data_IF_661005602807
#
_entry.id   IF_661005602807
#
_cell.length_a   1.000
_cell.length_b   1.000
_cell.length_c   1.000
_cell.angle_alpha   90.00
_cell.angle_beta   90.00
_cell.angle_gamma   90.00
#
_symmetry.space_group_name_H-M   'P 1'
#
loop_
_entity.id
_entity.type
_entity.pdbx_description
1 polymer ?
#
# COMPACT_ATOMS: atom_id res chain seq x y z
N UNK A 1 2.86 -18.11 -2.12
CA UNK A 1 1.59 -18.77 -2.93
C UNK A 1 0.89 -17.82 -4.08
N UNK A 2 0.77 -16.24 -3.78
CA UNK A 2 -0.27 -15.72 -4.95
C UNK A 2 1.33 -14.84 -5.36
N UNK A 3 2.61 -14.74 -5.50
CA UNK A 3 3.31 -14.14 -6.08
C UNK A 3 4.00 -14.92 -6.67
N UNK A 4 3.63 -16.76 -6.43
CA UNK A 4 4.55 -17.19 -7.37
C UNK A 4 3.73 -18.03 -8.18
N UNK A 5 2.77 -17.52 -8.08
CA UNK A 5 1.83 -17.88 -9.35
C UNK A 5 1.59 -16.96 -10.27
N UNK A 6 2.31 -15.50 -10.40
CA UNK A 6 2.34 -14.43 -10.70
C UNK A 6 2.58 -14.58 -12.36
N UNK A 7 1.97 -14.28 -13.75
CA UNK A 7 2.68 -14.27 -15.21
C UNK A 7 3.58 -13.46 -15.04
N UNK A 8 4.27 -12.44 -14.75
CA UNK A 8 5.37 -11.46 -14.79
C UNK A 8 6.47 -12.05 -14.50
N UNK A 9 7.19 -11.95 -15.06
CA UNK A 9 8.78 -12.24 -14.65
C UNK A 9 8.76 -12.15 -13.24
N UNK A 10 9.24 -13.43 -12.79
CA UNK A 10 9.46 -13.67 -11.20
C UNK A 10 10.55 -13.32 -11.00
N UNK A 11 11.55 -13.15 -11.32
CA UNK A 11 13.33 -12.48 -11.45
C UNK A 11 13.49 -10.66 -11.40
N UNK A 12 12.11 -10.40 -11.94
CA UNK A 12 11.82 -8.73 -11.71
C UNK A 12 11.15 -9.01 -10.64
N UNK A 13 10.68 -9.15 -10.04
CA UNK A 13 9.66 -9.15 -8.87
C UNK A 13 10.44 -9.17 -7.43
N UNK A 14 10.24 -8.61 -6.68
CA UNK A 14 10.90 -8.55 -4.85
C UNK A 14 10.04 -8.21 -4.21
N UNK A 15 10.17 -9.27 -3.21
CA UNK A 15 8.80 -8.84 -2.18
C UNK A 15 9.21 -8.41 -0.65
N UNK A 16 8.57 -6.88 -0.34
CA UNK A 16 9.14 -6.82 1.04
C UNK A 16 8.00 -6.88 1.59
N UNK A 17 7.88 -7.74 2.88
CA UNK A 17 7.09 -8.37 4.13
C UNK A 17 7.56 -6.97 5.14
N UNK A 18 6.77 -6.24 5.72
CA UNK A 18 7.11 -5.22 6.78
C UNK A 18 5.83 -5.59 7.75
N UNK A 19 6.14 -5.99 8.90
CA UNK A 19 5.30 -6.20 10.02
C UNK A 19 5.41 -4.98 11.20
N UNK A 20 4.16 -4.79 11.26
CA UNK A 20 4.05 -3.27 11.74
C UNK A 20 3.82 -3.41 13.27
N UNK A 21 4.47 -4.38 14.01
CA UNK A 21 4.95 -4.69 15.54
C UNK A 21 6.10 -4.58 15.75
N UNK A 22 6.70 -4.91 16.89
CA UNK A 22 7.89 -4.96 17.86
C UNK A 22 8.04 -6.60 17.53
N UNK A 23 9.21 -7.00 16.78
CA UNK A 23 9.81 -8.16 16.66
C UNK A 23 10.40 -8.22 18.28
N UNK A 24 10.53 -9.24 18.66
CA UNK A 24 11.81 -9.64 19.60
C UNK A 24 12.46 -10.99 18.84
N UNK A 25 13.68 -10.97 19.71
CA UNK A 25 14.66 -12.02 19.22
C UNK A 25 13.91 -13.88 19.12
N UNK A 26 13.12 -13.82 20.22
CA UNK A 26 12.41 -15.08 20.26
C UNK A 26 11.08 -15.04 20.04
N UNK A 27 10.64 -14.03 19.57
CA UNK A 27 9.31 -14.30 18.44
C UNK A 27 9.54 -15.28 17.41
N UNK A 28 8.52 -16.46 17.52
CA UNK A 28 8.59 -17.26 16.34
C UNK A 28 7.56 -16.62 15.47
N UNK A 29 7.18 -15.69 15.64
CA UNK A 29 6.09 -14.31 14.79
C UNK A 29 6.32 -13.91 13.69
N UNK A 30 7.51 -14.00 13.26
CA UNK A 30 8.43 -14.41 11.73
C UNK A 30 8.01 -15.12 10.95
N UNK A 31 6.87 -15.72 10.07
CA UNK A 31 6.47 -16.58 9.63
C UNK A 31 7.72 -17.18 9.01
N UNK A 32 8.23 -18.62 8.66
CA UNK A 32 9.03 -19.02 7.89
C UNK A 32 8.75 -18.90 6.50
N UNK A 33 7.91 -17.43 6.02
CA UNK A 33 7.52 -17.57 4.69
C UNK A 33 8.48 -17.58 3.41
N UNK A 34 8.14 -18.40 2.93
CA UNK A 34 9.13 -19.17 1.83
C UNK A 34 8.50 -18.67 0.30
N UNK A 35 9.11 -17.77 -0.69
CA UNK A 35 9.11 -17.95 -2.18
C UNK A 35 9.79 -18.38 -2.84
N UNK A 36 9.71 -18.98 -3.68
CA UNK A 36 10.59 -20.57 -3.95
C UNK A 36 11.23 -19.19 -5.30
N UNK A 37 10.66 -18.23 -6.05
CA UNK A 37 11.35 -17.52 -7.57
C UNK A 37 11.67 -16.29 -7.09
N UNK A 38 10.95 -15.54 -6.11
CA UNK A 38 11.32 -14.18 -5.87
C UNK A 38 11.76 -13.57 -4.54
N UNK A 39 12.51 -12.57 -4.83
CA UNK A 39 13.44 -12.35 -3.90
C UNK A 39 12.54 -11.60 -2.61
N UNK A 40 12.99 -12.41 -1.33
CA UNK A 40 11.61 -11.63 0.10
C UNK A 40 12.88 -11.22 0.94
N UNK A 41 12.19 -9.90 1.32
CA UNK A 41 12.94 -9.61 2.79
C UNK A 41 11.89 -9.47 3.81
N UNK A 42 12.42 -9.87 5.13
CA UNK A 42 10.86 -9.08 5.87
C UNK A 42 12.10 -8.81 6.85
N UNK A 43 11.37 -7.85 7.65
CA UNK A 43 11.74 -5.92 8.61
C UNK A 43 10.14 -6.35 9.10
N UNK A 44 10.55 -5.56 9.99
CA UNK A 44 9.31 -4.17 11.55
C UNK A 44 9.29 -3.27 11.24
N UNK A 45 8.22 -2.58 11.59
CA UNK A 45 8.43 -1.27 12.65
C UNK A 45 9.96 -1.10 13.55
N UNK A 46 9.40 -2.19 14.34
CA UNK A 46 9.88 -2.47 15.95
C UNK A 46 8.97 -1.42 16.61
N UNK A 47 7.80 -1.23 16.55
CA UNK A 47 7.43 0.08 17.25
C UNK A 47 5.68 -0.48 17.33
N UNK A 48 5.40 -0.14 18.92
CA UNK A 48 3.76 -0.23 19.24
C UNK A 48 2.79 0.53 18.62
N UNK A 49 2.00 0.25 18.56
CA UNK A 49 0.50 0.87 17.92
C UNK A 49 0.40 0.80 16.42
N UNK A 50 0.04 1.79 15.84
CA UNK A 50 -0.67 1.73 14.51
C UNK A 50 0.11 2.49 13.75
N UNK A 51 1.22 1.90 12.68
CA UNK A 51 2.34 2.57 12.40
C UNK A 51 2.34 1.67 10.59
N UNK A 52 1.02 1.47 10.16
CA UNK A 52 0.85 1.38 8.57
C UNK A 52 1.86 2.08 7.74
N UNK A 53 1.52 3.40 8.29
CA UNK A 53 2.38 4.72 6.90
C UNK A 53 3.68 4.31 7.38
N UNK A 54 3.92 3.87 8.63
CA UNK A 54 6.18 3.69 8.14
C UNK A 54 5.93 2.42 8.42
N UNK A 55 5.34 1.46 8.39
CA UNK A 55 5.46 0.10 7.88
C UNK A 55 5.65 -0.03 6.04
N UNK A 56 4.92 1.00 5.41
CA UNK A 56 5.17 1.09 4.01
C UNK A 56 6.07 2.37 3.56
N UNK A 57 6.77 2.91 4.23
CA UNK A 57 7.97 3.78 3.91
C UNK A 57 8.75 2.87 3.84
N UNK A 58 8.95 1.79 5.04
CA UNK A 58 10.50 1.45 5.11
C UNK A 58 10.27 0.55 4.12
N UNK A 59 9.15 -0.20 3.70
CA UNK A 59 9.36 -1.09 2.83
C UNK A 59 9.19 -0.59 1.07
N UNK A 60 8.92 0.70 1.16
CA UNK A 60 9.46 1.69 0.11
C UNK A 60 11.21 2.23 -0.17
N UNK A 61 11.69 2.33 0.79
CA UNK A 61 13.06 2.92 1.46
C UNK A 61 13.94 1.47 0.62
N UNK A 62 13.48 -0.13 1.46
CA UNK A 62 14.48 -0.99 0.90
C UNK A 62 13.96 -1.66 0.24
N UNK A 63 13.26 -1.04 -0.84
CA UNK A 63 13.20 -1.47 -1.72
C UNK A 63 13.97 -1.20 -2.90
N UNK A 64 14.30 -2.11 -3.98
CA UNK A 64 15.28 -1.81 -5.43
C UNK A 64 14.51 -1.65 -6.69
N UNK A 65 13.36 -2.25 -6.77
CA UNK A 65 12.25 -2.17 -8.17
C UNK A 65 12.24 -0.31 -8.46
N UNK A 66 12.22 -0.37 -9.55
CA UNK A 66 11.92 0.86 -10.35
C UNK A 66 10.14 1.49 -9.89
N UNK A 67 8.93 0.04 -9.80
CA UNK A 67 7.98 0.21 -9.32
C UNK A 67 7.81 0.04 -7.93
N UNK A 68 6.27 0.30 -7.46
CA UNK A 68 6.23 0.00 -6.70
C UNK A 68 4.87 -0.58 -6.23
N UNK A 69 4.68 -2.03 -6.19
CA UNK A 69 2.98 -2.47 -5.51
C UNK A 69 2.89 -2.40 -4.14
N UNK A 70 1.93 -1.60 -3.55
CA UNK A 70 1.36 -1.65 -2.36
C UNK A 70 0.17 -3.01 -2.06
N UNK A 71 0.23 -3.76 -1.49
CA UNK A 71 -0.60 -5.08 -1.03
C UNK A 71 -0.41 -5.12 0.23
N UNK A 72 -1.97 -4.71 1.10
CA UNK A 72 -1.91 -5.61 2.60
C UNK A 72 -1.88 -7.11 2.21
N UNK A 73 -1.69 -7.50 3.32
CA UNK A 73 -1.48 -9.01 3.58
C UNK A 73 -2.92 -9.83 3.56
N UNK A 74 -3.81 -9.08 3.46
CA UNK A 74 -5.31 -9.91 3.38
C UNK A 74 -6.10 -9.30 2.38
N UNK A 75 -5.59 -9.41 1.21
CA UNK A 75 -5.25 -9.15 -0.69
C UNK A 75 -4.66 -10.31 -1.05
N UNK A 76 -5.29 -10.58 -1.61
CA UNK A 76 -4.37 -12.21 -2.55
C UNK A 76 -4.33 -11.42 -4.37
N UNK A 77 -3.19 -11.32 -5.07
CA UNK A 77 -3.11 -10.68 -6.14
C UNK A 77 -3.61 -11.66 -7.38
N UNK A 78 -5.03 -11.50 -8.22
CA UNK A 78 -4.88 -12.57 -9.66
C UNK A 78 -3.73 -13.15 -9.94
N UNK A 79 -3.41 -13.77 -10.58
CA UNK A 79 -1.92 -14.12 -11.33
C UNK A 79 -1.75 -13.30 -12.19
N UNK A 80 -2.03 -12.66 -12.73
CA UNK A 80 -1.78 -11.78 -14.18
C UNK A 80 -2.15 -9.74 -13.46
N UNK A 81 -1.93 -10.26 -11.84
CA UNK A 81 -2.29 -8.80 -11.83
C UNK A 81 -0.91 -7.49 -11.86
N UNK A 82 0.19 -8.60 -11.86
CA UNK A 82 1.57 -7.40 -11.67
C UNK A 82 1.39 -6.95 -13.28
N UNK A 83 1.65 -7.97 -13.98
CA UNK A 83 1.57 -7.68 -15.51
C UNK A 83 0.31 -6.71 -16.11
N UNK A 84 -0.87 -6.73 -15.76
CA UNK A 84 -1.75 -5.85 -15.73
C UNK A 84 -1.21 -4.50 -15.44
N UNK A 85 -0.25 -4.38 -14.22
CA UNK A 85 0.08 -2.99 -13.90
C UNK A 85 0.85 -2.54 -14.20
N UNK A 86 2.18 -3.40 -14.57
CA UNK A 86 2.99 -3.43 -15.75
C UNK A 86 3.09 -2.32 -16.80
N UNK A 87 2.55 -3.53 -17.62
CA UNK A 87 2.09 -3.04 -19.33
C UNK A 87 0.96 -1.63 -19.09
N UNK A 88 0.08 -1.84 -17.79
CA UNK A 88 -0.53 -0.12 -17.97
C UNK A 88 0.55 1.27 -17.66
N UNK A 89 1.77 0.72 -17.02
CA UNK A 89 2.83 2.01 -16.54
C UNK A 89 3.18 2.02 -17.67
N UNK A 90 3.47 1.40 -18.65
CA UNK A 90 4.33 1.10 -19.50
C UNK A 90 4.22 2.00 -20.89
N UNK A 91 2.86 1.60 -21.12
CA UNK A 91 1.93 2.19 -21.95
C UNK A 91 1.92 3.88 -21.87
N UNK A 92 2.15 4.09 -20.89
CA UNK A 92 2.48 5.40 -20.62
C UNK A 92 3.79 6.28 -21.30
N UNK A 93 3.41 7.03 -22.20
CA UNK A 93 4.53 7.98 -22.95
C UNK A 93 4.98 9.39 -21.69
N UNK A 94 4.24 9.37 -20.79
CA UNK A 94 4.52 10.79 -19.92
C UNK A 94 3.99 10.69 -19.11
N UNK A 95 4.19 11.31 -17.73
CA UNK A 95 2.82 11.90 -16.71
C UNK A 95 2.95 10.75 -15.30
N UNK A 96 2.30 11.52 -14.09
CA UNK A 96 2.62 10.77 -13.02
C UNK A 96 1.21 10.31 -12.76
N UNK A 97 1.06 8.84 -12.86
CA UNK A 97 0.58 8.14 -12.84
C UNK A 97 0.13 7.33 -11.50
N UNK A 98 -1.15 6.81 -10.63
CA UNK A 98 -1.07 6.14 -9.26
C UNK A 98 -2.21 4.86 -9.83
N UNK A 99 -1.71 3.86 -10.43
CA UNK A 99 -2.71 3.07 -10.53
C UNK A 99 -3.31 2.20 -9.42
N UNK A 100 -4.48 1.92 -9.06
CA UNK A 100 -5.10 0.87 -8.53
C UNK A 100 -6.15 0.31 -8.59
N UNK A 101 -6.19 -1.18 -8.35
CA UNK A 101 -6.99 -2.42 -8.98
C UNK A 101 -8.02 -2.67 -8.08
N UNK A 102 -9.37 -3.31 -8.57
CA UNK A 102 -10.22 -4.21 -8.19
C UNK A 102 -10.17 -5.15 -7.32
N UNK A 103 -10.89 -4.70 -5.88
CA UNK A 103 -10.82 -6.09 -4.94
C UNK A 103 -12.06 -6.77 -4.54
N UNK A 104 -12.70 -6.64 -5.09
CA UNK A 104 -13.77 -7.35 -5.87
C UNK A 104 -15.52 -6.64 -5.32
N UNK A 105 -15.05 -5.34 -5.01
CA UNK A 105 -15.96 -4.84 -4.94
C UNK A 105 -16.53 -3.47 -5.66
N UNK A 106 -15.92 -3.60 -7.03
CA UNK A 106 -16.26 -2.48 -8.25
C UNK A 106 -16.00 -0.84 -7.50
N UNK A 107 -15.12 -0.95 -6.28
CA UNK A 107 -14.99 0.95 -6.35
C UNK A 107 -13.93 1.10 -6.63
N UNK A 108 -14.47 2.60 -7.65
CA UNK A 108 -13.41 3.13 -8.33
C UNK A 108 -13.00 4.42 -7.54
N UNK A 109 -13.01 4.45 -5.87
CA UNK A 109 -12.52 5.13 -5.03
C UNK A 109 -11.18 4.54 -4.56
N UNK A 110 -10.26 5.73 -4.93
CA UNK A 110 -8.90 5.42 -4.72
C UNK A 110 -8.55 5.11 -2.99
N UNK A 111 -7.86 3.48 -2.98
CA UNK A 111 -7.19 2.87 -1.77
C UNK A 111 -6.23 2.35 -2.07
N UNK A 112 -4.90 2.83 -1.34
CA UNK A 112 -3.46 2.70 -1.12
C UNK A 112 -2.94 1.13 -1.54
N UNK A 113 -3.69 0.46 -1.17
CA UNK A 113 -3.55 -1.07 -0.64
C UNK A 113 -3.74 -2.06 -1.21
N UNK A 114 -3.95 -1.94 -2.86
CA UNK A 114 -3.73 -2.70 -3.96
C UNK A 114 -3.45 -1.89 -4.89
N UNK A 115 -2.42 -1.14 -5.04
CA UNK A 115 -2.23 0.07 -6.05
C UNK A 115 -0.76 0.02 -6.40
N UNK A 116 -0.11 0.53 -7.85
CA UNK A 116 0.75 0.70 -8.52
C UNK A 116 1.41 1.88 -9.10
N UNK A 117 2.77 2.30 -8.56
CA UNK A 117 3.41 3.52 -8.51
C UNK A 117 4.73 3.90 -8.92
N UNK A 118 5.54 4.48 -10.00
CA UNK A 118 7.05 4.68 -10.27
C UNK A 118 7.31 4.84 -8.96
N UNK A 119 8.33 4.53 -7.90
CA UNK A 119 9.10 4.43 -6.69
C UNK A 119 9.68 5.67 -6.47
N UNK A 120 9.99 6.72 -7.87
CA UNK A 120 11.01 7.44 -7.66
C UNK A 120 9.17 9.05 -7.71
N UNK A 121 8.55 8.80 -8.51
CA UNK A 121 7.49 9.28 -8.25
C UNK A 121 6.97 9.61 -6.49
N UNK A 122 6.42 8.32 -5.93
CA UNK A 122 6.41 7.92 -4.81
C UNK A 122 7.38 8.91 -3.56
N UNK A 123 8.14 8.66 -3.85
CA UNK A 123 9.37 9.50 -2.93
C UNK A 123 9.15 10.74 -3.25
N UNK A 124 9.25 11.19 -4.35
CA UNK A 124 9.29 12.79 -4.83
C UNK A 124 8.15 13.78 -4.42
N UNK A 125 7.19 12.55 -4.31
CA UNK A 125 5.65 13.77 -3.68
C UNK A 125 5.57 13.41 -2.12
N UNK A 126 6.56 12.67 -1.49
CA UNK A 126 6.82 12.79 -0.02
C UNK A 126 6.35 11.76 0.59
N UNK A 127 6.20 10.32 0.13
CA UNK A 127 5.32 9.51 0.79
C UNK A 127 4.57 9.13 1.50
N UNK A 128 4.47 8.08 2.67
CA UNK A 128 3.36 8.16 3.67
C UNK A 128 3.39 9.04 4.48
N UNK A 129 2.33 9.54 5.47
CA UNK A 129 2.51 10.69 6.63
C UNK A 129 2.07 10.09 7.61
N UNK A 130 3.38 10.03 8.20
CA UNK A 130 2.95 8.74 9.66
C UNK A 130 2.87 9.57 10.54
N UNK A 131 2.83 10.57 10.87
CA UNK A 131 1.45 11.34 11.67
C UNK A 131 -0.04 10.55 11.65
N UNK A 132 -0.35 10.38 10.66
CA UNK A 132 -1.47 9.16 10.56
C UNK A 132 -1.17 7.91 11.10
N UNK A 133 -1.61 7.46 12.60
CA UNK A 133 -1.26 7.20 13.02
C UNK A 133 -3.05 6.09 13.41
N UNK A 134 -3.74 6.45 12.72
CA UNK A 134 -5.32 5.88 12.92
C UNK A 134 -5.80 5.22 11.85
N UNK A 135 -6.69 4.85 11.96
CA UNK A 135 -6.86 4.04 10.27
C UNK A 135 -8.45 5.17 9.72
N UNK A 136 -8.05 5.18 8.22
CA UNK A 136 -9.36 5.91 7.98
C UNK A 136 -8.87 7.40 7.13
N UNK A 137 -7.53 7.73 7.19
CA UNK A 137 -7.29 8.91 7.10
C UNK A 137 -6.30 8.99 5.64
N UNK A 138 -5.25 7.97 5.78
CA UNK A 138 -4.25 8.04 4.36
C UNK A 138 -4.54 8.05 3.27
N UNK A 139 -5.37 7.03 2.57
CA UNK A 139 -5.98 7.20 1.25
C UNK A 139 -6.53 8.70 0.94
N UNK A 140 -7.42 9.29 1.83
CA UNK A 140 -7.89 10.69 1.70
C UNK A 140 -6.42 11.62 1.34
N UNK A 141 -5.65 11.70 2.40
CA UNK A 141 -4.52 12.58 2.31
C UNK A 141 -3.26 12.75 1.52
N UNK A 142 -3.28 10.98 1.04
CA UNK A 142 -2.25 10.79 -0.36
C UNK A 142 -3.04 10.89 -1.25
N UNK A 143 -4.23 10.70 -1.19
CA UNK A 143 -4.95 11.20 -2.33
C UNK A 143 -5.15 13.08 -3.15
N UNK A 144 -4.72 13.26 -1.57
CA UNK A 144 -5.37 15.23 -1.95
C UNK A 144 -3.88 15.71 -1.98
N UNK A 145 -3.11 15.00 -1.52
CA UNK A 145 -1.46 15.90 -1.78
C UNK A 145 -0.90 15.14 -2.97
N UNK A 146 -1.35 14.03 -3.49
CA UNK A 146 -0.95 13.70 -5.06
C UNK A 146 -1.77 14.27 -6.09
N UNK A 147 -2.92 14.53 -5.83
CA UNK A 147 -3.60 15.63 -7.13
C UNK A 147 -3.36 17.21 -6.74
N UNK A 148 -3.16 17.57 -5.54
CA UNK A 148 -2.46 18.68 -6.24
C UNK A 148 -0.84 19.18 -6.25
N UNK A 149 -0.35 17.53 -6.52
CA UNK A 149 1.12 17.72 -7.31
C UNK A 149 1.38 17.48 -8.74
N UNK A 150 0.06 17.59 -9.27
CA UNK A 150 -0.42 16.98 -10.82
C UNK A 150 -0.61 15.76 -10.99
N UNK A 151 -0.56 14.95 -10.21
CA UNK A 151 -0.56 13.45 -10.16
C UNK A 151 -2.29 12.97 -10.50
N UNK A 152 -2.24 12.37 -11.41
CA UNK A 152 -3.49 11.59 -11.18
C UNK A 152 -3.52 10.10 -10.56
N UNK A 153 -4.97 9.78 -10.71
CA UNK A 153 -5.43 8.28 -9.90
C UNK A 153 -6.01 7.64 -10.89
N UNK A 154 -5.46 6.46 -11.49
CA UNK A 154 -6.19 5.77 -12.26
C UNK A 154 -6.86 4.52 -11.64
N UNK A 155 -7.98 4.14 -11.89
CA UNK A 155 -8.69 2.72 -12.20
C UNK A 155 -8.21 1.53 -12.89
N UNK A 156 -8.04 0.57 -12.52
CA UNK A 156 -7.23 -0.38 -13.69
C UNK A 156 -8.39 -1.59 -13.25
N UNK A 157 -9.42 -2.13 -13.72
CA UNK A 157 -10.51 -3.11 -13.24
C UNK A 157 -9.96 -4.18 -13.58
N UNK A 158 -9.23 -4.69 -14.41
CA UNK A 158 -8.50 -5.53 -14.90
C UNK A 158 -7.38 -5.95 -13.64
N UNK A 159 -7.04 -5.26 -12.88
CA UNK A 159 -5.61 -5.98 -12.18
C UNK A 159 -6.47 -5.91 -10.96
N UNK A 160 -6.58 -7.05 -10.14
CA UNK A 160 -7.84 -7.80 -9.21
C UNK A 160 -6.81 -8.69 -8.74
N UNK A 161 -7.60 -8.32 -7.11
CA UNK A 161 -6.96 -9.18 -6.11
C UNK A 161 -8.55 -9.59 -5.72
N UNK A 162 -8.52 -10.60 -4.67
CA UNK A 162 -9.35 -11.36 -3.41
C UNK A 162 -8.78 -10.84 -2.25
N UNK A 163 -10.09 -10.02 -1.43
CA UNK A 163 -10.19 -10.34 0.02
C UNK A 163 -10.00 -11.31 0.43
N UNK A 164 -8.98 -12.11 1.58
CA UNK A 164 -9.02 -12.97 2.17
C UNK A 164 -10.01 -12.67 3.44
N UNK A 165 -9.63 -11.42 3.89
CA UNK A 165 -10.10 -11.26 5.29
C UNK A 165 -10.74 -9.92 5.25
N UNK A 166 -11.91 -10.17 4.85
CA UNK A 166 -12.95 -8.74 5.38
C UNK A 166 -12.74 -7.85 7.03
N UNK A 167 -12.62 -6.91 6.84
CA UNK A 167 -12.25 -5.89 7.95
C UNK A 167 -14.12 -5.27 8.23
N UNK A 168 -14.85 -5.88 9.20
CA UNK A 168 -15.95 -5.11 9.62
C UNK A 168 -15.76 -4.20 10.33
N UNK A 169 -16.54 -3.37 10.41
CA UNK A 169 -16.79 -1.99 10.93
C UNK A 169 -17.16 -2.07 12.65
N UNK A 170 -16.21 -1.93 13.31
CA UNK A 170 -16.42 -1.87 14.84
C UNK A 170 -16.80 -0.54 15.46
N UNK A 171 -17.22 -0.31 16.56
CA UNK A 171 -16.86 0.65 17.39
C UNK A 171 -15.70 1.39 17.23
N UNK A 172 -14.47 0.27 17.72
CA UNK A 172 -13.22 1.24 17.60
C UNK A 172 -12.77 1.79 16.41
N UNK A 173 -12.77 1.24 15.45
CA UNK A 173 -12.74 1.85 14.35
C UNK A 173 -13.55 2.88 13.43
N UNK A 174 -14.98 3.19 13.68
CA UNK A 174 -15.36 4.03 13.51
C UNK A 174 -15.39 5.34 14.45
N UNK A 175 -14.26 5.22 15.52
CA UNK A 175 -13.70 6.15 16.07
C UNK A 175 -12.69 6.74 15.44
N UNK A 176 -12.00 6.05 15.13
CA UNK A 176 -9.86 6.10 14.53
C UNK A 176 -10.62 6.99 13.21
N UNK A 177 -11.74 6.60 12.57
CA UNK A 177 -11.67 7.55 11.34
C UNK A 177 -12.29 8.61 11.71
N UNK A 178 -13.57 8.52 12.56
CA UNK A 178 -13.62 10.17 13.41
C UNK A 178 -12.69 11.01 13.63
N UNK A 179 -11.51 10.35 14.78
CA UNK A 179 -10.63 11.38 14.55
C UNK A 179 -9.06 11.47 13.84
N UNK A 180 -9.03 10.48 12.83
CA UNK A 180 -8.08 10.83 11.69
C UNK A 180 -9.05 11.83 11.11
N UNK A 181 -9.95 12.37 10.50
CA UNK A 181 -10.69 13.40 10.06
C UNK A 181 -10.54 14.52 11.21
N UNK A 182 -10.47 14.60 11.96
CA UNK A 182 -10.35 15.96 12.74
C UNK A 182 -8.64 16.05 12.48
N UNK A 183 -8.03 14.81 12.68
CA UNK A 183 -6.46 15.28 12.74
C UNK A 183 -6.64 15.88 10.66
N UNK A 184 -6.60 15.00 9.71
CA UNK A 184 -6.67 15.74 8.37
C UNK A 184 -7.40 17.39 8.72
N UNK A 185 -8.28 17.23 9.18
CA UNK A 185 -9.23 18.75 9.34
C UNK A 185 -8.02 19.85 10.12
N UNK A 186 -7.07 19.35 10.99
CA UNK A 186 -6.31 20.25 11.90
C UNK A 186 -5.07 20.39 10.72
N UNK A 187 -4.74 19.70 10.28
CA UNK A 187 -3.47 19.48 9.31
C UNK A 187 -3.48 20.36 7.99
N UNK A 188 -4.68 20.41 7.58
CA UNK A 188 -5.19 21.31 6.14
C UNK A 188 -5.52 22.58 6.69
N UNK A 189 -6.46 23.05 7.99
CA UNK A 189 -6.93 23.79 7.74
C UNK A 189 -6.72 24.63 9.46
N UNK A 190 -5.45 24.23 10.16
CA UNK A 190 -5.32 24.97 11.75
C UNK A 190 -6.49 24.54 12.51
N UNK A 191 -7.45 24.21 12.28
CA UNK A 191 -8.30 24.28 13.37
C UNK A 191 -8.36 23.15 14.23
N UNK A 192 -8.53 23.66 16.12
CA UNK A 192 -8.70 23.02 16.89
C UNK A 192 -9.88 22.44 17.20
N UNK A 193 -9.95 21.45 17.71
CA UNK A 193 -11.42 20.42 18.44
C UNK A 193 -11.23 19.96 19.37
#
# INVERSE_FOLDING_TARGET
>A
DALDKQTYEKKAIEAIVVWDEIIKENDTVVPNLKVENISLRITATNKDGYNLAMARNIGVIESSGEYIMFCDSRLEPETNSISIFYHAMDALEEGKIWFFGDKGAHKNAFVENFSFIKRFDFIKFGMMNERLDRYGGMSQELRTRWIKQGGELKYLADARAKELLSSKLTTEKRKDIIESKFKLLKMYRGESY
#
